data_IF_600811792660
#
_entry.id   IF_600811792660
#
_cell.length_a   1.000
_cell.length_b   1.000
_cell.length_c   1.000
_cell.angle_alpha   90.00
_cell.angle_beta   90.00
_cell.angle_gamma   90.00
#
_symmetry.space_group_name_H-M   'P 1'
#
loop_
_entity.id
_entity.type
_entity.pdbx_description
1 polymer ?
#
# COMPACT_ATOMS: atom_id res chain seq x y z
N UNK A 1 27.29 -7.56 8.61
CA UNK A 1 26.01 -6.94 8.33
C UNK A 1 25.14 -7.98 8.87
N UNK A 2 24.02 -6.92 9.63
CA UNK A 2 22.78 -8.69 9.66
C UNK A 2 21.54 -8.52 9.61
N UNK A 3 21.75 -9.70 8.31
CA UNK A 3 19.87 -9.68 7.86
C UNK A 3 19.02 -9.39 8.85
N UNK A 4 18.56 -8.19 9.16
CA UNK A 4 16.89 -8.11 9.81
C UNK A 4 15.91 -9.18 9.34
N UNK A 5 15.37 -10.38 9.96
CA UNK A 5 14.11 -10.82 8.77
C UNK A 5 13.30 -10.13 9.07
N UNK A 6 12.44 -10.38 7.78
CA UNK A 6 11.77 -9.27 7.46
C UNK A 6 10.14 -10.01 7.97
N UNK A 7 9.89 -11.33 8.62
CA UNK A 7 9.30 -12.17 9.21
C UNK A 7 7.58 -11.38 9.40
N UNK A 8 6.79 -10.96 9.76
CA UNK A 8 6.04 -10.29 10.74
C UNK A 8 6.06 -8.69 9.88
N UNK A 9 6.86 -7.92 8.77
CA UNK A 9 6.85 -6.91 8.67
C UNK A 9 5.91 -6.50 8.26
N UNK A 10 5.14 -5.18 8.59
CA UNK A 10 4.23 -4.40 7.66
C UNK A 10 4.81 -3.63 6.63
N UNK A 11 4.57 -3.27 5.43
CA UNK A 11 4.87 -2.91 4.73
C UNK A 11 3.43 -1.96 3.57
N UNK A 12 3.78 -0.72 3.36
CA UNK A 12 2.49 0.18 2.99
C UNK A 12 2.96 -0.14 0.91
N UNK A 13 2.15 -0.59 0.08
CA UNK A 13 2.67 -0.46 -0.91
C UNK A 13 1.57 0.43 -1.71
N UNK A 14 2.41 1.64 -2.42
CA UNK A 14 1.65 3.07 -2.78
C UNK A 14 1.57 2.07 -4.09
N UNK A 15 0.78 2.53 -5.06
CA UNK A 15 0.02 2.21 -6.69
C UNK A 15 -0.83 2.90 -7.26
N UNK A 16 -0.58 3.44 -8.39
CA UNK A 16 -1.45 3.85 -8.76
C UNK A 16 -2.75 3.13 -9.92
N UNK A 17 -2.15 1.68 -9.53
CA UNK A 17 -3.50 0.77 -10.37
C UNK A 17 -3.56 -0.61 -10.26
N UNK A 18 -4.57 -1.23 -9.62
CA UNK A 18 -4.54 -2.58 -8.98
C UNK A 18 -4.75 -3.43 -10.37
N UNK A 19 -3.30 -3.39 -10.72
CA UNK A 19 -2.87 -4.55 -12.20
C UNK A 19 -1.78 -5.69 -11.54
N UNK A 20 -1.94 -6.02 -12.85
CA UNK A 20 -1.08 -7.20 -12.26
C UNK A 20 0.72 -7.23 -11.71
N UNK A 21 1.21 -5.68 -12.05
CA UNK A 21 1.97 -5.19 -10.49
C UNK A 21 1.79 -5.90 -9.39
N UNK A 22 0.51 -5.53 -8.86
CA UNK A 22 0.44 -5.72 -7.85
C UNK A 22 0.46 -7.15 -7.49
N UNK A 23 -0.38 -8.18 -7.95
CA UNK A 23 -0.13 -9.46 -7.95
C UNK A 23 1.39 -10.22 -7.44
N UNK A 24 2.12 -9.71 -8.28
CA UNK A 24 3.46 -10.34 -7.55
C UNK A 24 3.90 -9.82 -6.78
N UNK A 25 4.03 -8.70 -5.87
CA UNK A 25 4.25 -8.39 -4.95
C UNK A 25 3.48 -8.97 -3.72
N UNK A 26 1.92 -9.06 -3.81
CA UNK A 26 1.76 -10.03 -3.29
C UNK A 26 1.64 -11.51 -2.78
N UNK A 27 2.28 -11.74 -3.84
CA UNK A 27 2.75 -13.17 -3.74
C UNK A 27 4.49 -13.24 -3.74
N UNK A 28 4.96 -12.36 -3.27
CA UNK A 28 6.24 -12.33 -3.00
C UNK A 28 6.03 -12.11 -1.04
N UNK A 29 4.97 -10.82 -0.72
CA UNK A 29 4.97 -10.98 0.42
C UNK A 29 4.46 -11.70 1.43
N UNK A 30 3.84 -12.64 0.94
CA UNK A 30 2.98 -14.19 1.34
C UNK A 30 4.05 -15.48 1.73
N UNK A 31 4.54 -15.34 0.63
CA UNK A 31 6.19 -16.23 0.66
C UNK A 31 6.87 -15.33 1.46
N UNK A 32 7.13 -14.11 1.99
CA UNK A 32 8.35 -13.47 3.04
C UNK A 32 7.55 -13.27 4.65
N UNK A 33 6.74 -13.60 4.58
CA UNK A 33 5.42 -13.54 5.31
C UNK A 33 5.41 -11.94 6.18
N UNK A 34 5.44 -11.40 5.09
CA UNK A 34 5.35 -9.87 4.73
C UNK A 34 3.90 -9.84 4.90
N UNK A 35 3.26 -8.60 6.02
CA UNK A 35 1.57 -8.45 5.56
C UNK A 35 1.92 -6.88 4.60
N UNK A 36 1.34 -6.59 3.53
CA UNK A 36 0.97 -5.64 2.59
C UNK A 36 -0.10 -4.81 3.10
N UNK A 37 0.15 -3.73 3.39
CA UNK A 37 -0.88 -2.71 3.64
C UNK A 37 -1.13 -2.18 1.85
N UNK A 38 -2.14 -1.92 1.52
CA UNK A 38 -2.37 -1.37 0.03
C UNK A 38 -3.05 -0.22 0.43
N UNK A 39 -2.16 0.86 -0.84
CA UNK A 39 -3.00 1.90 -1.05
C UNK A 39 -2.86 2.42 -2.36
N UNK A 40 -4.04 2.52 -3.22
CA UNK A 40 -3.94 2.84 -4.08
C UNK A 40 -5.11 4.10 -5.23
N UNK A 41 -4.98 4.59 -5.67
CA UNK A 41 -5.76 5.47 -6.50
C UNK A 41 -6.68 5.11 -7.04
N UNK A 42 -7.59 5.69 -6.28
CA UNK A 42 -9.16 5.31 -6.23
C UNK A 42 -10.18 6.77 -6.27
N UNK A 43 -10.97 6.86 -6.50
CA UNK A 43 -12.48 7.78 -6.75
C UNK A 43 -12.93 7.31 -4.74
N UNK A 44 -13.18 8.98 -4.45
CA UNK A 44 -13.80 8.38 -2.64
C UNK A 44 -15.24 7.71 -2.78
N UNK A 45 -15.70 8.21 -4.00
CA UNK A 45 -16.84 7.39 -4.14
C UNK A 45 -17.28 6.56 -4.38
N UNK A 46 -15.98 5.43 -4.39
CA UNK A 46 -16.49 3.76 -4.76
C UNK A 46 -15.59 3.56 -3.12
N UNK A 47 -16.46 2.76 -2.49
CA UNK A 47 -16.25 2.05 -1.35
C UNK A 47 -15.36 1.32 -1.32
N UNK A 48 -15.14 -0.23 -1.86
CA UNK A 48 -14.59 -1.00 -2.19
C UNK A 48 -14.40 -2.05 -3.24
N UNK A 49 -14.02 -1.24 -4.48
CA UNK A 49 -14.81 -2.30 -5.94
C UNK A 49 -14.10 -3.81 -5.61
N UNK A 50 -12.95 -3.51 -5.42
CA UNK A 50 -12.12 -5.13 -5.84
C UNK A 50 -11.95 -5.48 -4.68
N UNK A 51 -12.18 -5.14 -3.57
CA UNK A 51 -12.63 -6.14 -2.60
C UNK A 51 -11.45 -6.22 -1.78
N UNK A 52 -10.09 -5.52 -1.98
CA UNK A 52 -8.90 -5.61 -1.53
C UNK A 52 -8.47 -4.70 -0.05
N UNK A 53 -9.33 -4.09 0.43
CA UNK A 53 -8.87 -3.75 1.45
C UNK A 53 -8.25 -2.72 1.16
N UNK A 54 -8.10 -2.03 -0.17
CA UNK A 54 -6.74 -1.05 -0.19
C UNK A 54 -7.80 0.70 0.62
N UNK A 55 -6.67 1.11 0.66
CA UNK A 55 -6.69 2.60 1.75
C UNK A 55 -6.59 3.57 0.15
N UNK A 56 -7.61 4.27 0.29
CA UNK A 56 -8.38 4.83 -1.14
C UNK A 56 -7.01 6.13 -0.91
N UNK A 57 -6.29 6.26 -1.98
CA UNK A 57 -5.32 7.92 -1.81
C UNK A 57 -5.77 8.54 -3.36
N UNK A 58 -5.22 9.36 -2.98
CA UNK A 58 -5.36 10.88 -4.35
C UNK A 58 -4.30 11.04 -4.77
N UNK A 59 -3.86 10.94 -6.11
CA UNK A 59 -2.20 11.28 -5.84
C UNK A 59 -2.63 12.99 -6.48
N UNK A 60 -3.52 13.86 -6.65
CA UNK A 60 -3.96 15.22 -7.09
C UNK A 60 -3.94 16.04 -5.97
N UNK A 61 -4.39 15.01 -5.31
CA UNK A 61 -4.80 15.66 -3.37
C UNK A 61 -3.87 14.70 -2.46
N UNK A 62 -2.36 15.28 -2.18
CA UNK A 62 -1.40 14.72 -1.56
C UNK A 62 -1.64 14.66 0.10
N UNK A 63 -2.18 15.82 0.81
CA UNK A 63 -2.69 16.42 1.73
C UNK A 63 -3.75 15.11 2.49
N UNK A 64 -4.61 15.06 1.38
CA UNK A 64 -6.16 14.26 2.05
C UNK A 64 -5.54 12.65 2.02
N UNK A 65 -4.49 12.49 1.33
CA UNK A 65 -4.12 10.81 0.81
C UNK A 65 -3.28 10.56 2.12
N UNK A 66 -2.40 11.55 2.73
CA UNK A 66 -1.82 11.43 4.11
C UNK A 66 -2.30 11.07 5.25
N UNK A 67 -3.17 12.00 5.35
CA UNK A 67 -4.22 11.41 6.51
C UNK A 67 -4.96 10.59 6.29
N UNK A 68 -5.27 9.80 5.17
CA UNK A 68 -5.99 8.77 5.07
C UNK A 68 -5.12 7.72 5.27
N UNK A 69 -4.29 7.83 4.97
CA UNK A 69 -2.85 7.18 5.36
C UNK A 69 -2.49 6.90 6.88
N UNK A 70 -2.10 7.86 7.38
CA UNK A 70 -1.80 8.34 8.47
C UNK A 70 -2.93 7.28 9.35
N UNK A 71 -4.39 7.41 9.40
CA UNK A 71 -5.39 7.05 10.23
C UNK A 71 -5.75 5.69 9.49
N UNK A 72 -5.35 5.30 8.76
CA UNK A 72 -5.51 3.66 8.72
C UNK A 72 -3.98 2.79 8.99
N UNK A 73 -3.30 3.81 9.25
CA UNK A 73 -1.71 2.82 9.90
C UNK A 73 -1.64 3.04 11.59
N UNK A 74 -2.58 4.01 11.92
CA UNK A 74 -2.48 4.55 13.31
C UNK A 74 -1.85 3.44 14.42
N UNK A 75 -3.19 2.86 14.38
CA UNK A 75 -3.19 1.74 15.68
C UNK A 75 -2.26 -0.15 15.20
N UNK A 76 -1.68 0.31 13.51
CA UNK A 76 -0.84 -1.08 13.41
C UNK A 76 0.14 -0.42 12.20
N UNK A 77 1.42 0.28 12.92
CA UNK A 77 2.44 1.01 12.20
C UNK A 77 3.16 -0.04 10.94
N UNK A 78 3.60 0.82 10.38
CA UNK A 78 4.31 0.10 9.02
C UNK A 78 5.93 0.32 9.30
N UNK A 79 6.38 -0.66 8.92
CA UNK A 79 7.92 -0.79 8.82
C UNK A 79 8.64 -0.65 7.56
N UNK A 80 8.36 -0.04 6.80
CA UNK A 80 8.52 0.26 5.76
C UNK A 80 7.41 0.88 4.68
N UNK A 81 7.88 1.51 3.31
CA UNK A 81 6.93 2.15 2.15
C UNK A 81 7.38 1.52 0.87
N UNK A 82 7.20 0.94 -0.04
CA UNK A 82 7.04 0.74 -1.76
C UNK A 82 6.81 1.50 -2.05
N UNK A 83 6.80 2.78 -3.30
CA UNK A 83 5.91 3.10 -4.08
C UNK A 83 6.08 2.40 -5.32
N UNK A 84 5.17 2.38 -6.05
CA UNK A 84 4.81 1.76 -7.54
C UNK A 84 4.69 2.57 -8.44
N UNK A 85 5.22 2.72 -9.65
CA UNK A 85 4.89 3.60 -10.35
C UNK A 85 5.78 5.19 -10.84
N UNK A 86 5.84 5.88 -11.71
CA UNK A 86 6.33 7.09 -12.07
C UNK A 86 5.64 8.20 -11.35
N UNK A 87 5.75 9.21 -11.25
CA UNK A 87 5.89 10.34 -10.97
C UNK A 87 5.04 10.56 -12.12
N UNK A 88 3.80 11.43 -12.26
CA UNK A 88 3.09 11.65 -13.72
C UNK A 88 3.98 12.91 -14.37
N UNK A 89 4.38 12.79 -15.59
CA UNK A 89 5.08 13.87 -16.45
C UNK A 89 4.09 14.59 -17.10
#
# INVERSE_FOLDING_TARGET
>A
MTMTSVDGSRVLLLSATTGYQLRSFTEAADRLGVELVLATDRCHNLDDPWRDGAIAVRFYDEHASLEEIHTAVRTAPIDGILALGDRPT
#
